data_IF_933451233438
#
_entry.id   IF_933451233438
#
_cell.length_a   1.000
_cell.length_b   1.000
_cell.length_c   1.000
_cell.angle_alpha   90.00
_cell.angle_beta   90.00
_cell.angle_gamma   90.00
#
_symmetry.space_group_name_H-M   'P 1'
#
loop_
_entity.id
_entity.type
_entity.pdbx_description
1 polymer ?
#
# COMPACT_ATOMS: atom_id res chain seq x y z
N UNK A 1 38.06 31.19 32.37
CA UNK A 1 37.35 31.92 31.31
C UNK A 1 36.65 30.41 30.78
N UNK A 2 35.62 30.01 31.20
CA UNK A 2 34.55 29.12 30.68
C UNK A 2 33.48 29.75 29.87
N UNK A 3 33.59 28.83 28.54
CA UNK A 3 32.95 29.46 27.80
C UNK A 3 31.79 28.17 27.71
N UNK A 4 30.41 29.03 27.79
CA UNK A 4 29.22 27.92 28.11
C UNK A 4 28.85 28.12 26.79
N UNK A 5 28.72 26.91 26.23
CA UNK A 5 28.10 26.22 24.96
C UNK A 5 26.40 26.87 24.53
N UNK A 6 26.08 27.65 24.16
CA UNK A 6 24.22 27.74 23.76
C UNK A 6 23.59 26.81 23.70
N UNK A 7 22.54 26.50 24.25
CA UNK A 7 21.86 24.94 24.41
C UNK A 7 20.88 25.55 22.94
N UNK A 8 21.10 24.42 22.45
CA UNK A 8 20.02 24.28 21.27
C UNK A 8 18.53 24.37 21.87
N UNK A 9 17.98 25.38 21.29
CA UNK A 9 16.14 25.53 21.60
C UNK A 9 16.06 24.44 20.19
N UNK A 10 15.37 22.95 20.37
CA UNK A 10 14.91 22.39 19.52
C UNK A 10 12.87 22.68 19.80
N UNK A 11 13.14 23.40 18.33
CA UNK A 11 11.87 24.00 17.72
C UNK A 11 10.99 22.59 18.26
N UNK A 12 9.71 22.37 18.36
CA UNK A 12 8.69 21.46 18.39
C UNK A 12 8.31 21.65 16.94
N UNK A 13 8.53 20.47 16.25
CA UNK A 13 8.35 19.93 15.06
C UNK A 13 6.92 19.89 15.85
N UNK A 14 5.73 20.12 15.30
CA UNK A 14 4.10 20.53 15.32
C UNK A 14 3.82 19.39 14.15
N UNK A 15 4.19 18.10 14.53
CA UNK A 15 3.82 17.26 13.36
C UNK A 15 1.96 17.38 13.43
N UNK A 16 1.74 16.84 12.07
CA UNK A 16 0.02 17.03 11.81
C UNK A 16 -0.48 15.82 12.93
N UNK A 17 -1.36 15.58 13.91
CA UNK A 17 -2.01 15.08 14.63
C UNK A 17 -3.77 14.90 13.86
N UNK A 18 -3.36 13.58 13.59
CA UNK A 18 -5.25 12.94 13.42
C UNK A 18 -5.91 12.24 14.57
N UNK A 19 -7.28 12.98 14.43
CA UNK A 19 -7.69 12.00 15.76
C UNK A 19 -8.80 11.13 14.95
N UNK A 20 -9.15 9.66 15.48
CA UNK A 20 -10.04 8.96 14.45
C UNK A 20 -10.21 7.91 15.34
N UNK A 21 -11.17 6.91 15.23
CA UNK A 21 -12.05 5.89 15.89
C UNK A 21 -10.98 4.81 15.65
N UNK A 22 -10.39 4.19 14.23
CA UNK A 22 -10.00 3.21 14.83
C UNK A 22 -8.76 4.01 13.52
N UNK A 23 -7.70 3.24 13.93
CA UNK A 23 -6.31 2.99 13.27
C UNK A 23 -5.88 1.21 12.63
N UNK A 24 -5.63 1.44 11.10
CA UNK A 24 -5.54 0.04 10.67
C UNK A 24 -3.96 -0.16 9.89
N UNK A 25 -3.58 -0.86 10.28
CA UNK A 25 -2.09 -0.87 10.14
C UNK A 25 -2.03 -2.23 8.86
N UNK A 26 -1.69 -1.63 7.82
CA UNK A 26 -1.67 -2.64 6.58
C UNK A 26 -3.16 -2.44 5.99
N UNK A 27 -2.84 -2.43 4.19
CA UNK A 27 -3.95 -2.46 2.99
C UNK A 27 -4.18 -3.24 2.95
N UNK A 28 -3.43 -4.93 3.53
CA UNK A 28 -4.36 -5.86 3.11
C UNK A 28 -6.28 -6.80 2.79
N UNK A 29 -6.12 -7.91 2.34
CA UNK A 29 -7.32 -7.59 2.95
C UNK A 29 -8.35 -7.57 3.97
N UNK A 30 -7.75 -8.02 4.51
CA UNK A 30 -8.67 -7.69 6.50
C UNK A 30 -8.71 -6.35 6.49
N UNK A 31 -7.43 -5.82 6.44
CA UNK A 31 -7.55 -4.27 6.76
C UNK A 31 -8.31 -3.15 5.89
N UNK A 32 -8.27 -3.35 4.78
CA UNK A 32 -9.39 -2.70 3.88
C UNK A 32 -10.83 -3.24 3.68
N UNK A 33 -10.63 -4.41 4.21
CA UNK A 33 -12.26 -5.45 4.37
C UNK A 33 -13.24 -4.30 5.95
N UNK A 34 -12.38 -4.44 6.94
CA UNK A 34 -12.64 -3.85 8.06
C UNK A 34 -12.97 -2.57 8.03
N UNK A 35 -11.64 -1.65 7.17
CA UNK A 35 -11.93 0.29 6.98
C UNK A 35 -13.08 0.24 6.65
N UNK A 36 -13.71 -0.45 5.17
CA UNK A 36 -15.03 -0.73 4.40
C UNK A 36 -16.11 -0.34 5.73
N UNK A 37 -16.16 -1.29 5.92
CA UNK A 37 -17.16 -1.90 7.19
C UNK A 37 -17.58 -0.49 8.05
N UNK A 38 -16.20 -0.21 9.08
CA UNK A 38 -16.11 0.84 9.73
C UNK A 38 -16.58 2.04 9.38
N UNK A 39 -16.10 2.64 8.40
CA UNK A 39 -16.70 3.47 7.23
C UNK A 39 -18.13 3.76 7.22
N UNK A 40 -18.28 2.51 6.32
CA UNK A 40 -20.06 2.27 6.28
C UNK A 40 -20.93 2.91 7.80
N UNK A 41 -20.40 2.47 8.78
CA UNK A 41 -20.91 2.58 10.20
C UNK A 41 -21.07 4.28 10.84
N UNK A 42 -20.33 5.24 9.85
CA UNK A 42 -20.04 6.36 10.31
C UNK A 42 -18.63 6.30 10.91
N UNK A 43 -17.76 5.81 11.73
CA UNK A 43 -16.60 5.73 12.01
C UNK A 43 -15.59 6.26 11.03
N UNK A 44 -14.68 6.88 11.70
CA UNK A 44 -13.77 7.87 11.21
C UNK A 44 -11.78 6.81 11.00
N UNK A 45 -12.15 6.34 10.31
CA UNK A 45 -10.73 5.53 10.04
C UNK A 45 -9.66 5.94 9.52
N UNK A 46 -8.40 6.05 9.71
CA UNK A 46 -7.52 5.33 9.14
C UNK A 46 -6.23 4.70 8.67
N UNK A 47 -6.12 4.47 7.57
CA UNK A 47 -5.11 3.15 6.65
C UNK A 47 -4.09 3.96 6.47
N UNK A 48 -2.95 2.96 7.35
CA UNK A 48 -1.14 2.85 7.27
C UNK A 48 -0.98 2.21 6.72
N UNK A 49 -0.19 2.14 5.16
CA UNK A 49 0.31 1.18 4.44
C UNK A 49 1.54 1.85 4.38
N UNK A 50 2.73 0.69 4.55
CA UNK A 50 4.63 1.18 4.64
C UNK A 50 4.43 1.48 2.85
N UNK A 51 4.24 1.42 1.65
CA UNK A 51 3.96 1.60 0.60
C UNK A 51 2.97 1.21 -0.46
N UNK A 52 3.23 2.32 -1.20
CA UNK A 52 1.89 2.47 -2.39
C UNK A 52 2.26 1.04 -3.06
N UNK A 53 3.61 0.65 -3.04
CA UNK A 53 3.00 -0.25 -4.20
C UNK A 53 2.73 -1.80 -3.66
N UNK A 54 1.78 -1.67 -2.50
CA UNK A 54 1.32 -2.58 -1.87
C UNK A 54 -0.08 -2.45 -1.32
N UNK A 55 -0.61 -1.47 -1.96
CA UNK A 55 -2.08 -1.46 -1.39
C UNK A 55 -2.85 -2.40 -2.39
N UNK A 56 -3.60 -3.12 -1.38
CA UNK A 56 -4.71 -4.45 -1.25
C UNK A 56 -3.98 -5.49 -1.04
N UNK A 57 -2.56 -5.57 -0.43
CA UNK A 57 -1.88 -6.49 0.22
C UNK A 57 -1.70 -7.59 -0.67
N UNK A 58 -0.80 -8.38 -0.35
CA UNK A 58 0.05 -9.41 -0.92
C UNK A 58 -0.30 -10.40 -1.76
N UNK A 59 -1.85 -10.43 -1.52
CA UNK A 59 -2.65 -11.40 -3.30
C UNK A 59 -2.50 -10.39 -4.23
N UNK A 60 -3.13 -9.01 -4.11
CA UNK A 60 -2.73 -8.29 -5.65
C UNK A 60 -1.11 -7.96 -6.01
N UNK A 61 -0.25 -8.06 -4.56
CA UNK A 61 0.55 -7.39 -5.61
C UNK A 61 2.06 -8.38 -5.42
N UNK A 62 1.91 -9.53 -4.82
CA UNK A 62 3.11 -10.66 -5.02
C UNK A 62 2.20 -12.26 -5.01
N UNK A 63 1.29 -12.38 -4.99
CA UNK A 63 1.28 -13.68 -4.60
C UNK A 63 0.03 -14.25 -5.79
N UNK A 64 -1.14 -14.40 -5.06
CA UNK A 64 -2.12 -14.80 -5.89
C UNK A 64 -2.69 -14.25 -7.34
N UNK A 65 -2.73 -13.46 -7.39
CA UNK A 65 -3.13 -12.75 -8.79
C UNK A 65 -1.92 -12.11 -9.59
N UNK A 66 -0.57 -12.27 -9.46
CA UNK A 66 0.73 -12.03 -10.38
C UNK A 66 0.75 -13.27 -10.64
N UNK A 67 0.67 -14.51 -9.80
CA UNK A 67 1.03 -15.85 -10.05
C UNK A 67 -0.20 -16.83 -11.20
N UNK A 68 -1.34 -16.23 -10.87
CA UNK A 68 -2.71 -16.37 -11.55
C UNK A 68 -2.66 -15.77 -13.15
N UNK A 69 -2.12 -14.44 -13.22
CA UNK A 69 -1.93 -13.88 -14.39
C UNK A 69 -0.52 -14.31 -15.23
N UNK A 70 0.45 -15.12 -14.70
CA UNK A 70 1.54 -15.91 -15.33
C UNK A 70 1.44 -17.03 -15.89
N UNK A 71 -0.07 -18.07 -15.34
CA UNK A 71 -0.30 -19.30 -15.45
C UNK A 71 -0.85 -19.50 -16.59
N UNK A 72 -2.31 -18.28 -16.72
CA UNK A 72 -2.78 -17.76 -17.65
C UNK A 72 -2.36 -17.28 -18.81
N UNK A 73 -1.30 -16.60 -18.90
CA UNK A 73 -0.48 -16.15 -20.04
C UNK A 73 0.25 -17.24 -20.68
N UNK A 74 0.64 -18.29 -19.84
CA UNK A 74 1.59 -19.28 -20.44
C UNK A 74 0.34 -20.47 -20.46
N UNK A 75 -0.65 -20.46 -20.47
CA UNK A 75 -1.80 -21.50 -21.01
C UNK A 75 -1.71 -21.16 -22.41
N UNK A 76 -2.39 -19.50 -22.63
CA UNK A 76 -2.88 -19.28 -24.41
C UNK A 76 -1.01 -18.94 -24.54
N UNK A 77 0.13 -18.77 -24.54
CA UNK A 77 1.08 -18.82 -25.33
C UNK A 77 1.21 -20.37 -25.89
N UNK A 78 1.02 -21.66 -24.80
CA UNK A 78 1.04 -23.06 -25.14
C UNK A 78 -0.16 -23.35 -26.59
N UNK A 79 -0.84 -22.68 -26.11
CA UNK A 79 -2.39 -23.02 -27.44
C UNK A 79 -1.95 -22.38 -28.21
N UNK A 80 -1.65 -21.22 -28.13
CA UNK A 80 -1.46 -20.53 -30.10
C UNK A 80 0.09 -20.68 -30.19
N UNK A 81 0.93 -22.00 -29.97
CA UNK A 81 2.11 -22.35 -30.66
C UNK A 81 3.63 -21.63 -29.99
N UNK A 82 2.96 -20.41 -29.43
CA UNK A 82 4.27 -19.32 -29.21
C UNK A 82 5.41 -20.56 -28.31
N UNK A 83 5.66 -21.67 -28.19
CA UNK A 83 6.23 -22.26 -27.90
C UNK A 83 7.31 -23.01 -28.53
N UNK A 84 7.48 -23.04 -30.33
CA UNK A 84 7.84 -24.12 -31.15
C UNK A 84 9.28 -23.36 -31.24
N UNK A 85 9.29 -21.85 -30.93
CA UNK A 85 10.93 -21.57 -30.76
C UNK A 85 11.45 -20.77 -29.80
N UNK A 86 12.71 -20.51 -29.30
CA UNK A 86 13.53 -20.10 -28.47
C UNK A 86 12.86 -18.20 -28.77
N UNK A 87 13.13 -18.09 -29.81
CA UNK A 87 12.17 -16.09 -29.97
C UNK A 87 11.02 -16.19 -29.94
N UNK A 88 10.00 -16.99 -29.97
CA UNK A 88 8.51 -17.39 -29.77
C UNK A 88 8.15 -17.40 -28.27
N UNK A 89 9.31 -18.01 -27.35
CA UNK A 89 9.10 -18.47 -26.11
C UNK A 89 9.62 -17.19 -25.03
N UNK A 90 10.47 -16.43 -26.16
CA UNK A 90 10.78 -15.21 -24.85
C UNK A 90 9.91 -14.08 -25.22
N UNK A 91 9.36 -13.94 -26.82
CA UNK A 91 8.20 -12.81 -26.65
C UNK A 91 7.15 -13.06 -25.68
N UNK A 92 6.80 -14.15 -25.62
CA UNK A 92 5.44 -14.72 -24.94
C UNK A 92 5.71 -14.44 -23.05
N UNK A 93 7.39 -14.70 -23.31
CA UNK A 93 7.37 -14.47 -21.38
C UNK A 93 7.26 -12.94 -21.18
N UNK A 94 7.87 -12.05 -22.27
CA UNK A 94 7.59 -10.70 -21.89
C UNK A 94 6.42 -10.35 -22.30
N UNK A 95 5.60 -10.99 -23.06
CA UNK A 95 4.12 -10.22 -23.09
C UNK A 95 3.79 -10.70 -21.54
N UNK A 96 3.75 -11.76 -21.10
CA UNK A 96 3.36 -12.31 -19.78
C UNK A 96 3.69 -11.40 -18.83
N UNK A 97 5.00 -11.44 -18.38
CA UNK A 97 5.52 -10.13 -17.58
C UNK A 97 4.96 -8.58 -17.86
N UNK A 98 4.15 -8.11 -18.68
CA UNK A 98 3.62 -6.75 -19.47
C UNK A 98 2.60 -6.98 -18.58
N UNK A 99 1.59 -7.90 -18.91
CA UNK A 99 0.07 -8.46 -18.62
C UNK A 99 0.34 -8.60 -17.40
N UNK A 100 1.06 -9.12 -16.57
CA UNK A 100 1.60 -9.40 -14.98
C UNK A 100 1.11 -8.25 -14.45
N UNK A 101 2.20 -7.28 -15.09
CA UNK A 101 2.67 -5.59 -14.72
C UNK A 101 1.01 -4.85 -14.92
N UNK A 102 0.50 -4.82 -15.52
CA UNK A 102 -0.26 -4.20 -15.92
C UNK A 102 -1.77 -4.69 -14.91
N UNK A 103 -1.77 -6.17 -14.94
CA UNK A 103 -3.00 -6.29 -13.71
C UNK A 103 -3.07 -6.06 -12.41
N UNK A 104 -1.79 -6.14 -12.21
CA UNK A 104 -1.23 -5.55 -10.69
C UNK A 104 -1.53 -4.11 -10.84
N UNK A 105 -1.08 -3.40 -11.39
CA UNK A 105 -0.85 -1.98 -11.13
C UNK A 105 -3.04 -1.26 -10.96
N UNK A 106 -3.62 -2.30 -12.44
CA UNK A 106 -4.81 -1.56 -12.45
C UNK A 106 -5.94 -1.89 -10.86
N UNK A 107 -5.42 -3.60 -10.23
CA UNK A 107 -6.03 -3.51 -9.45
C UNK A 107 -5.51 -2.98 -7.93
N UNK A 108 -4.38 -2.23 -8.12
CA UNK A 108 -3.91 -1.66 -6.77
C UNK A 108 -4.15 -0.16 -6.84
N UNK A 109 -4.52 0.59 -7.64
CA UNK A 109 -5.05 1.74 -8.33
C UNK A 109 -6.74 1.29 -7.55
N UNK A 110 -7.20 0.34 -8.18
CA UNK A 110 -8.84 0.54 -8.09
C UNK A 110 -9.07 -0.21 -6.26
N UNK A 111 -8.20 -0.83 -5.73
CA UNK A 111 -7.88 -1.03 -4.90
C UNK A 111 -8.32 0.38 -3.50
N UNK A 112 -6.83 0.91 -3.88
CA UNK A 112 -6.69 2.57 -3.47
C UNK A 112 -7.91 3.66 -3.02
N UNK A 113 -8.14 3.76 -4.42
CA UNK A 113 -9.69 4.60 -4.64
C UNK A 113 -10.95 3.77 -4.12
N UNK A 114 -10.77 2.73 -4.23
CA UNK A 114 -12.74 2.04 -3.35
C UNK A 114 -11.79 2.64 -1.46
N UNK A 115 -10.97 2.75 -0.73
CA UNK A 115 -11.10 3.35 -0.11
C UNK A 115 -11.33 4.87 0.23
N UNK A 116 -9.68 5.19 -0.40
CA UNK A 116 -9.21 6.41 -0.55
C UNK A 116 -10.46 7.42 -0.55
N UNK A 117 -11.65 7.04 -1.58
CA UNK A 117 -12.38 8.03 -2.03
C UNK A 117 -13.85 8.13 -1.07
N UNK A 118 -13.38 7.78 0.31
CA UNK A 118 -14.42 6.97 1.43
C UNK A 118 -14.06 8.78 2.35
N UNK A 119 -15.46 9.51 2.50
CA UNK A 119 -15.10 10.71 3.53
C UNK A 119 -14.99 9.92 4.53
N UNK A 120 -15.36 8.96 5.03
CA UNK A 120 -14.76 8.24 6.63
C UNK A 120 -13.35 7.81 6.56
N UNK A 121 -12.49 7.93 5.60
CA UNK A 121 -11.21 7.04 5.75
C UNK A 121 -10.01 7.79 4.82
N UNK A 122 -9.09 7.83 5.43
CA UNK A 122 -7.71 8.49 5.28
C UNK A 122 -6.90 7.10 5.11
N UNK A 123 -6.10 7.68 4.09
CA UNK A 123 -4.99 6.51 3.69
C UNK A 123 -4.02 7.18 3.66
N UNK A 124 -2.78 6.83 4.44
CA UNK A 124 -1.73 7.13 4.94
C UNK A 124 -0.70 6.55 4.50
N UNK A 125 0.44 6.66 3.11
CA UNK A 125 1.48 6.00 3.18
C UNK A 125 2.44 6.24 3.72
N UNK A 126 3.12 4.90 4.73
CA UNK A 126 4.15 5.60 5.34
C UNK A 126 4.27 4.20 6.14
N UNK A 127 5.40 4.27 7.41
CA UNK A 127 5.55 2.83 8.41
C UNK A 127 4.76 3.64 9.45
N UNK A 128 3.66 2.86 9.97
CA UNK A 128 3.52 3.20 11.36
C UNK A 128 4.04 2.33 12.16
N UNK A 129 4.59 3.06 13.13
CA UNK A 129 4.84 2.09 14.87
C UNK A 129 4.06 3.16 16.29
N UNK A 130 3.82 2.34 17.24
CA UNK A 130 2.81 2.59 18.30
C UNK A 130 4.11 3.67 19.18
N UNK A 131 3.54 4.84 19.60
CA UNK A 131 4.32 5.61 20.17
C UNK A 131 3.72 5.86 21.58
N UNK A 132 2.30 5.16 22.38
CA UNK A 132 1.76 4.98 23.01
C UNK A 132 0.86 3.58 23.44
N UNK A 133 0.05 3.67 24.42
CA UNK A 133 -1.36 2.98 24.40
C UNK A 133 -2.73 3.53 23.09
N UNK A 134 -2.68 4.34 22.82
CA UNK A 134 -3.25 4.82 22.14
C UNK A 134 -3.04 5.94 20.64
N UNK A 135 -1.66 5.58 20.60
CA UNK A 135 -0.95 6.70 20.24
C UNK A 135 -0.24 6.31 18.79
N UNK A 136 -0.12 6.54 17.82
CA UNK A 136 0.86 5.99 16.86
C UNK A 136 1.57 7.18 15.91
N UNK A 137 2.63 6.59 15.32
CA UNK A 137 3.15 7.64 14.45
C UNK A 137 3.69 7.17 13.48
N UNK A 138 3.09 7.72 12.27
CA UNK A 138 3.48 7.72 10.96
C UNK A 138 4.64 8.03 10.17
N UNK A 139 5.21 7.28 9.78
CA UNK A 139 6.69 7.87 9.44
C UNK A 139 6.26 8.26 7.37
N UNK A 140 6.62 9.37 7.15
CA UNK A 140 6.23 9.64 5.79
C UNK A 140 6.90 10.19 5.34
N UNK A 141 6.84 10.20 3.70
CA UNK A 141 7.73 10.81 3.19
C UNK A 141 8.29 12.61 2.95
N UNK A 142 6.80 13.30 3.45
CA UNK A 142 6.52 15.01 3.58
C UNK A 142 6.71 14.79 5.36
N UNK A 143 7.58 13.84 5.97
CA UNK A 143 7.28 13.95 7.34
C UNK A 143 6.25 13.09 8.34
N UNK A 144 6.92 12.97 9.76
CA UNK A 144 5.99 11.83 10.40
C UNK A 144 4.45 12.96 10.92
N UNK A 145 3.39 11.87 10.98
CA UNK A 145 1.95 11.97 11.07
C UNK A 145 1.64 11.50 12.31
N UNK A 146 1.19 12.19 13.36
CA UNK A 146 0.25 11.50 14.47
C UNK A 146 -0.78 11.32 14.70
N UNK A 147 -1.12 10.15 14.91
CA UNK A 147 -2.50 9.40 14.67
C UNK A 147 -2.96 8.66 16.44
#
# INVERSE_FOLDING_TARGET
MSISTPNAISTPSTSPTITTDALIIGFGKGGKTLAAKLSAAGRKVVVAEASADMYGGTCINIGCLPSKSLILSAEQARRDGANSTPETREAAFEAAIKEKRRVTSMLRDKNYHKLADQDNITVITGRAHFTGPHSVEIATAEGPVAV
#
